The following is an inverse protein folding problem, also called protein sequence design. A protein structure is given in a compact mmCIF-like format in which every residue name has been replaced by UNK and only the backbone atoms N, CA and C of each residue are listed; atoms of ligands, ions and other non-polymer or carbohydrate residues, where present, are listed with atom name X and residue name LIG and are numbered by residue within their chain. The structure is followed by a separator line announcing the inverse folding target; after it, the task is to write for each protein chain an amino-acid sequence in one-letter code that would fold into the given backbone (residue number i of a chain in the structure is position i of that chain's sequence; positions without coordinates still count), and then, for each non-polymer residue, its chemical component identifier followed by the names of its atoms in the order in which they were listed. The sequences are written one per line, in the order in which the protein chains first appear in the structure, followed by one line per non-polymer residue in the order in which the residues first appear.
data_IF_547919735002
#
_entry.id   IF_547919735002
#
_cell.length_a   1.000
_cell.length_b   1.000
_cell.length_c   1.000
_cell.angle_alpha   90.00
_cell.angle_beta   90.00
_cell.angle_gamma   90.00
#
_symmetry.space_group_name_H-M   'P 1'
#
loop_
_entity.id
_entity.type
_entity.pdbx_description
1 polymer ?
#
# COMPACT_ATOMS: atom_id res chain seq x y z
N UNK A 1 14.51 -6.17 11.84
CA UNK A 1 14.20 -6.57 10.55
C UNK A 1 14.09 -7.78 10.13
N UNK A 2 13.72 -8.87 10.56
CA UNK A 2 13.79 -10.31 10.32
C UNK A 2 12.48 -11.01 10.47
N UNK A 3 12.41 -11.46 9.36
CA UNK A 3 11.60 -12.70 9.43
C UNK A 3 9.74 -12.16 9.44
N UNK A 4 9.33 -12.32 8.77
CA UNK A 4 8.04 -12.51 8.18
C UNK A 4 7.38 -13.90 7.81
N UNK A 5 8.58 -14.86 7.92
CA UNK A 5 8.66 -16.16 7.61
C UNK A 5 8.72 -16.48 8.87
N UNK A 6 8.57 -15.79 10.32
CA UNK A 6 8.61 -15.93 11.18
C UNK A 6 6.70 -16.06 12.06
N UNK A 7 5.94 -15.56 11.21
CA UNK A 7 5.14 -15.46 11.33
C UNK A 7 4.07 -16.85 10.60
N UNK A 8 4.56 -17.12 9.34
CA UNK A 8 4.12 -18.44 9.17
C UNK A 8 4.43 -19.71 9.74
N UNK A 9 5.39 -19.79 10.33
CA UNK A 9 6.32 -21.21 11.28
C UNK A 9 5.50 -20.96 12.50
N UNK A 10 5.07 -19.70 13.13
CA UNK A 10 4.05 -20.06 14.38
C UNK A 10 2.81 -20.52 14.09
N UNK A 11 2.39 -20.14 12.77
CA UNK A 11 0.62 -20.11 12.30
C UNK A 11 0.68 -21.74 12.18
N UNK A 12 1.90 -22.72 11.65
CA UNK A 12 1.86 -23.73 11.09
C UNK A 12 2.45 -24.69 12.13
N UNK A 13 3.09 -24.39 13.24
CA UNK A 13 3.05 -25.13 14.15
C UNK A 13 2.11 -25.51 14.94
N UNK A 14 1.05 -24.16 15.15
CA UNK A 14 -0.34 -24.16 15.97
C UNK A 14 -1.23 -25.31 15.69
N UNK A 15 -1.34 -25.37 14.29
CA UNK A 15 -1.91 -26.83 14.02
C UNK A 15 -1.61 -27.96 13.57
N UNK A 16 -0.35 -28.16 13.60
CA UNK A 16 0.77 -29.35 13.87
C UNK A 16 0.21 -29.63 15.31
N UNK A 17 -0.34 -29.14 16.26
CA UNK A 17 -0.73 -29.22 17.43
C UNK A 17 -1.90 -30.05 18.02
N UNK A 18 -2.70 -30.77 17.04
CA UNK A 18 -3.80 -31.51 17.49
C UNK A 18 -3.07 -32.41 18.57
N UNK A 19 -2.08 -32.33 18.95
CA UNK A 19 -2.39 -33.75 20.00
C UNK A 19 -2.32 -33.70 21.54
N UNK A 20 -1.73 -32.39 22.13
CA UNK A 20 -1.61 -32.45 23.49
C UNK A 20 -1.41 -31.57 24.21
N UNK A 21 -2.88 -31.83 25.29
CA UNK A 21 -3.01 -30.67 26.23
C UNK A 21 -2.87 -29.30 25.99
N UNK A 22 -4.22 -28.45 25.86
CA UNK A 22 -4.62 -27.46 26.88
C UNK A 22 -5.85 -27.15 27.21
N UNK A 23 -6.48 -27.47 28.68
CA UNK A 23 -7.78 -26.60 28.95
C UNK A 23 -7.04 -25.90 28.91
N UNK A 24 -8.27 -24.71 28.34
CA UNK A 24 -8.14 -23.30 28.90
C UNK A 24 -7.29 -22.33 28.13
N UNK A 25 -7.71 -21.63 26.96
CA UNK A 25 -6.80 -20.47 26.67
C UNK A 25 -7.92 -19.67 25.56
N UNK A 26 -8.53 -18.80 25.76
CA UNK A 26 -9.23 -17.23 25.47
C UNK A 26 -8.26 -16.46 24.80
N UNK A 27 -8.10 -16.68 23.28
CA UNK A 27 -7.77 -15.55 22.37
C UNK A 27 -8.49 -13.96 22.55
N UNK A 28 -7.99 -13.36 23.38
CA UNK A 28 -8.15 -12.34 23.58
C UNK A 28 -7.58 -10.98 22.88
N UNK A 29 -8.30 -10.58 21.81
CA UNK A 29 -8.16 -9.27 21.09
C UNK A 29 -6.68 -9.36 20.09
N UNK A 30 -6.98 -9.30 18.87
CA UNK A 30 -6.21 -8.83 17.63
C UNK A 30 -7.07 -7.60 17.29
N UNK A 31 -6.27 -6.48 17.17
CA UNK A 31 -6.59 -4.97 17.16
C UNK A 31 -6.95 -5.34 15.45
N UNK A 32 -8.11 -5.81 14.89
CA UNK A 32 -8.45 -5.55 13.22
C UNK A 32 -9.26 -4.26 13.22
N UNK A 33 -8.13 -3.38 12.54
CA UNK A 33 -8.99 -2.15 12.82
C UNK A 33 -10.07 -1.64 11.34
N UNK A 34 -10.54 -2.63 11.10
CA UNK A 34 -12.17 -2.47 10.15
C UNK A 34 -13.09 -3.39 10.78
N UNK A 35 -14.15 -2.92 10.43
CA UNK A 35 -15.48 -3.16 11.62
C UNK A 35 -16.00 -4.12 10.74
N UNK A 36 -15.55 -4.23 8.92
CA UNK A 36 -16.53 -5.76 8.19
C UNK A 36 -15.12 -7.12 8.19
N UNK A 37 -13.66 -6.81 8.68
CA UNK A 37 -12.85 -7.84 8.62
C UNK A 37 -12.95 -8.64 9.90
N UNK A 38 -13.51 -7.73 11.67
CA UNK A 38 -13.97 -8.33 12.81
C UNK A 38 -15.27 -9.24 12.34
N UNK A 39 -16.37 -8.91 12.01
CA UNK A 39 -17.49 -9.10 11.38
C UNK A 39 -17.11 -10.87 10.86
N UNK A 40 -16.56 -10.80 9.65
CA UNK A 40 -16.27 -11.72 8.60
C UNK A 40 -14.95 -12.91 9.55
N UNK A 41 -14.20 -12.59 10.60
CA UNK A 41 -13.63 -12.97 11.27
C UNK A 41 -14.05 -13.80 12.03
N UNK A 42 -15.55 -12.80 12.77
CA UNK A 42 -16.27 -14.05 13.59
C UNK A 42 -17.01 -14.82 13.34
N UNK A 43 -17.74 -14.79 12.15
CA UNK A 43 -18.28 -15.65 10.87
C UNK A 43 -17.85 -17.04 10.59
N UNK A 44 -16.11 -16.92 10.38
CA UNK A 44 -15.26 -17.73 10.10
C UNK A 44 -15.05 -19.05 11.55
N UNK A 45 -14.82 -18.41 12.31
CA UNK A 45 -14.45 -19.04 13.78
C UNK A 45 -15.97 -19.76 14.17
N UNK A 46 -17.29 -18.82 14.09
CA UNK A 46 -18.65 -19.47 14.48
C UNK A 46 -18.51 -20.40 13.66
N UNK A 47 -18.72 -20.79 12.41
CA UNK A 47 -18.63 -21.95 11.37
C UNK A 47 -17.46 -22.58 11.45
N UNK A 48 -16.52 -22.73 12.11
CA UNK A 48 -15.56 -23.75 12.47
C UNK A 48 -15.93 -24.31 13.51
N UNK A 49 -16.31 -23.55 14.86
CA UNK A 49 -16.66 -24.45 16.05
C UNK A 49 -18.10 -25.02 15.76
N UNK A 50 -19.11 -25.28 14.69
CA UNK A 50 -20.05 -25.56 14.35
C UNK A 50 -19.61 -26.82 13.39
N UNK A 51 -18.27 -27.16 13.22
CA UNK A 51 -18.09 -28.31 12.56
C UNK A 51 -17.08 -28.56 13.04
N UNK A 52 -16.17 -28.56 13.66
CA UNK A 52 -15.37 -29.58 14.89
C UNK A 52 -16.42 -30.55 15.92
N UNK A 53 -17.29 -30.28 16.19
CA UNK A 53 -18.67 -30.80 16.99
C UNK A 53 -19.05 -31.82 15.91
N UNK A 54 -19.01 -32.29 14.82
CA UNK A 54 -19.42 -33.03 14.67
C UNK A 54 -18.25 -34.24 13.47
N UNK A 55 -17.18 -34.23 14.75
CA UNK A 55 -15.85 -34.62 13.41
C UNK A 55 -16.20 -36.09 14.45
N UNK A 56 -16.18 -36.82 13.90
CA UNK A 56 -16.13 -38.40 14.66
C UNK A 56 -15.74 -39.66 13.28
N UNK A 57 -15.12 -38.72 11.91
CA UNK A 57 -14.44 -39.71 11.14
C UNK A 57 -13.56 -38.66 10.12
N UNK A 58 -12.59 -39.31 9.63
CA UNK A 58 -11.50 -39.15 8.65
C UNK A 58 -12.00 -38.60 7.37
N UNK A 59 -13.32 -38.57 6.92
CA UNK A 59 -13.37 -37.96 5.35
C UNK A 59 -13.95 -36.59 6.05
N UNK A 60 -14.56 -36.64 6.79
CA UNK A 60 -14.90 -35.65 7.18
C UNK A 60 -14.09 -34.15 7.51
N UNK A 61 -12.86 -34.41 7.86
CA UNK A 61 -11.28 -34.30 7.91
C UNK A 61 -10.87 -33.87 6.74
N UNK A 62 -10.97 -34.50 5.97
CA UNK A 62 -10.32 -34.23 4.22
C UNK A 62 -11.05 -33.31 3.95
N UNK A 63 -12.44 -33.42 3.81
CA UNK A 63 -13.77 -32.73 3.10
C UNK A 63 -13.41 -31.09 4.13
N UNK A 64 -13.14 -30.84 5.59
CA UNK A 64 -12.33 -29.66 6.23
C UNK A 64 -11.24 -29.17 5.19
N UNK A 65 -10.27 -30.37 5.33
CA UNK A 65 -8.86 -29.33 4.90
C UNK A 65 -9.13 -28.84 3.25
N UNK A 66 -9.65 -29.63 2.42
CA UNK A 66 -10.07 -29.02 1.30
C UNK A 66 -11.06 -27.76 1.09
N UNK A 67 -11.75 -27.37 2.37
CA UNK A 67 -12.99 -25.88 2.44
C UNK A 67 -11.96 -25.21 2.93
N UNK A 68 -10.57 -25.02 3.62
CA UNK A 68 -9.99 -24.15 4.82
C UNK A 68 -8.97 -24.16 3.57
N UNK A 69 -8.11 -24.73 2.82
CA UNK A 69 -7.28 -24.77 1.68
C UNK A 69 -8.02 -23.55 0.51
N UNK A 70 -9.22 -24.05 -0.15
CA UNK A 70 -9.78 -22.98 -1.24
C UNK A 70 -10.34 -21.48 -0.18
N UNK A 71 -10.56 -21.79 0.88
CA UNK A 71 -11.21 -20.19 1.69
C UNK A 71 -9.72 -19.78 2.15
N UNK A 72 -9.18 -20.02 1.92
CA UNK A 72 -7.07 -19.48 2.48
C UNK A 72 -6.51 -19.22 1.09
N UNK A 73 -6.86 -19.88 0.24
CA UNK A 73 -6.52 -19.50 -1.20
C UNK A 73 -7.20 -18.48 -1.96
N UNK A 74 -8.46 -17.94 -1.83
CA UNK A 74 -9.23 -17.10 -2.25
C UNK A 74 -9.13 -15.64 -1.24
N UNK A 75 -8.43 -15.45 -0.30
CA UNK A 75 -7.82 -14.54 0.06
C UNK A 75 -7.35 -13.98 -0.89
N UNK A 76 -8.22 -13.61 -1.67
CA UNK A 76 -7.57 -12.88 -3.20
C UNK A 76 -6.67 -11.70 -3.06
N UNK A 77 -5.52 -12.78 -4.04
CA UNK A 77 -4.49 -11.87 -4.74
C UNK A 77 -5.07 -10.31 -5.08
N UNK A 78 -4.61 -9.77 -4.76
CA UNK A 78 -5.03 -8.12 -5.38
C UNK A 78 -5.15 -7.70 -6.42
N UNK A 79 -5.52 -7.04 -7.60
CA UNK A 79 -5.76 -6.80 -8.71
C UNK A 79 -3.79 -7.03 -9.38
N UNK A 80 -2.98 -7.33 -8.68
CA UNK A 80 -1.64 -7.77 -8.89
C UNK A 80 -1.48 -9.32 -9.15
N UNK A 81 -0.83 -9.73 -10.01
CA UNK A 81 0.06 -11.49 -10.01
C UNK A 81 0.89 -10.83 -9.89
N UNK A 82 2.24 -11.66 -10.09
CA UNK A 82 4.04 -11.65 -10.53
C UNK A 82 3.90 -11.82 -11.67
N UNK A 83 4.29 -11.99 -12.81
CA UNK A 83 4.73 -12.71 -13.80
C UNK A 83 6.19 -13.47 -13.45
N UNK A 84 6.29 -14.44 -14.63
CA UNK A 84 7.67 -15.22 -14.10
C UNK A 84 9.31 -14.74 -14.37
N UNK A 85 9.48 -13.45 -14.04
CA UNK A 85 10.23 -12.68 -14.08
C UNK A 85 9.91 -11.41 -12.94
N UNK A 86 9.01 -11.90 -12.38
CA UNK A 86 8.51 -11.44 -10.82
C UNK A 86 7.86 -9.80 -10.85
N UNK A 87 7.65 -9.55 -11.77
CA UNK A 87 7.40 -7.98 -12.09
C UNK A 87 5.87 -8.12 -11.83
N UNK A 88 5.06 -7.29 -11.06
CA UNK A 88 3.28 -6.92 -10.78
C UNK A 88 3.14 -6.91 -12.29
N UNK A 89 1.72 -7.53 -12.21
CA UNK A 89 0.63 -7.44 -13.86
C UNK A 89 -0.44 -7.50 -13.26
N UNK A 90 -1.39 -7.26 -13.95
CA UNK A 90 -2.81 -6.48 -14.09
C UNK A 90 -3.27 -7.98 -15.16
N UNK A 91 -4.34 -8.66 -14.55
CA UNK A 91 -5.32 -9.44 -15.71
C UNK A 91 -6.05 -8.70 -16.92
N UNK A 92 -6.22 -7.22 -16.55
CA UNK A 92 -6.60 -6.77 -17.57
C UNK A 92 -5.74 -5.65 -18.18
N UNK A 93 -5.79 -5.12 -19.09
CA UNK A 93 -4.51 -4.02 -20.29
C UNK A 93 -4.44 -2.93 -19.11
N UNK A 94 -5.49 -2.36 -18.56
CA UNK A 94 -5.28 -0.95 -17.60
C UNK A 94 -5.46 -1.26 -15.76
N UNK A 95 -4.36 -0.77 -15.17
CA UNK A 95 -4.74 0.01 -14.29
C UNK A 95 -5.26 0.80 -13.99
N UNK A 96 -5.84 1.40 -12.83
CA UNK A 96 -6.79 2.68 -12.23
C UNK A 96 -6.31 2.77 -11.18
N UNK A 97 -5.88 4.16 -10.80
CA UNK A 97 -5.40 4.64 -9.86
C UNK A 97 -5.99 5.94 -9.31
N UNK A 98 -7.53 5.90 -9.35
CA UNK A 98 -8.28 7.48 -9.51
C UNK A 98 -7.94 8.52 -7.93
N UNK A 99 -7.06 7.75 -6.71
CA UNK A 99 -5.95 9.03 -5.81
C UNK A 99 -4.49 9.17 -6.34
N UNK A 100 -4.36 8.05 -7.61
CA UNK A 100 -2.91 8.07 -7.66
C UNK A 100 -2.26 7.31 -7.13
N UNK A 101 -0.52 7.31 -7.35
CA UNK A 101 0.43 5.95 -7.54
C UNK A 101 1.13 6.80 -6.37
N UNK A 102 1.58 6.32 -5.50
CA UNK A 102 2.99 6.80 -4.61
C UNK A 102 4.32 5.40 -4.14
N UNK A 103 5.32 5.81 -5.08
CA UNK A 103 6.36 4.55 -4.92
C UNK A 103 6.74 4.94 -3.63
N UNK A 104 7.04 4.18 -2.50
CA UNK A 104 7.67 4.66 -1.27
C UNK A 104 6.73 5.10 -0.20
N UNK A 105 6.80 5.90 0.81
CA UNK A 105 6.09 6.54 1.75
C UNK A 105 5.39 7.54 1.45
N UNK A 106 3.99 7.87 1.56
CA UNK A 106 3.24 9.28 1.33
C UNK A 106 4.31 10.04 2.43
N UNK A 107 3.94 11.67 2.15
CA UNK A 107 4.47 12.61 2.72
C UNK A 107 3.13 12.53 3.42
N UNK A 108 2.68 12.54 4.80
CA UNK A 108 1.52 12.64 5.96
C UNK A 108 1.59 14.25 5.75
N UNK A 109 2.21 15.27 5.51
CA UNK A 109 2.33 16.61 5.88
C UNK A 109 1.80 17.63 4.63
N UNK A 110 1.49 17.02 3.50
CA UNK A 110 1.00 16.90 2.37
C UNK A 110 -0.77 16.84 2.02
N UNK A 111 -1.50 17.48 1.41
CA UNK A 111 -3.22 17.09 0.76
C UNK A 111 -2.36 16.65 -0.50
N UNK A 112 -2.16 15.14 -0.62
CA UNK A 112 -2.19 14.71 -1.87
C UNK A 112 -3.52 15.14 -3.08
N UNK A 113 -3.28 15.39 -4.34
CA UNK A 113 -4.23 15.55 -5.17
C UNK A 113 -4.99 14.17 -5.71
N UNK A 114 -6.04 14.54 -6.82
CA UNK A 114 -6.22 13.17 -7.51
C UNK A 114 -5.42 12.54 -8.76
N UNK A 115 -5.26 11.59 -8.93
CA UNK A 115 -4.44 11.17 -9.97
C UNK A 115 -3.07 11.43 -10.00
N UNK A 116 -2.55 11.44 -8.57
CA UNK A 116 -1.05 12.15 -8.77
C UNK A 116 -0.25 10.67 -8.89
N UNK A 117 1.19 11.37 -9.43
CA UNK A 117 2.28 9.97 -9.68
C UNK A 117 3.30 10.77 -8.11
N UNK A 118 3.99 10.22 -7.26
CA UNK A 118 5.16 10.42 -6.47
C UNK A 118 6.10 9.28 -6.41
N UNK A 119 7.45 9.75 -6.09
CA UNK A 119 8.39 9.03 -5.53
C UNK A 119 8.70 9.22 -4.75
N UNK A 120 8.83 8.85 -3.16
CA UNK A 120 8.66 9.30 -1.93
C UNK A 120 9.72 8.64 -1.26
N UNK A 121 11.41 7.92 -1.26
CA UNK A 121 12.07 7.44 -0.86
C UNK A 121 12.24 8.59 1.13
N UNK A 122 11.93 8.17 2.01
CA UNK A 122 12.22 8.92 3.02
C UNK A 122 13.41 8.21 3.64
N UNK A 123 14.54 9.38 4.03
CA UNK A 123 15.29 8.99 5.08
C UNK A 123 15.27 8.10 5.75
N UNK A 124 13.98 8.53 6.84
CA UNK A 124 13.63 8.44 7.85
C UNK A 124 12.05 8.13 7.74
N UNK A 125 11.33 7.95 8.40
CA UNK A 125 9.68 7.69 8.88
C UNK A 125 9.75 8.51 9.29
N UNK A 126 9.89 9.70 10.26
CA UNK A 126 9.77 10.98 10.69
C UNK A 126 10.02 12.27 9.97
N UNK A 127 10.83 11.85 8.37
CA UNK A 127 11.31 13.09 7.69
C UNK A 127 10.04 13.65 6.91
N UNK A 128 10.39 14.84 7.17
CA UNK A 128 9.36 16.06 6.31
C UNK A 128 9.81 16.21 4.78
N UNK A 129 10.72 15.87 4.34
CA UNK A 129 11.33 16.26 3.38
C UNK A 129 10.85 15.46 1.98
N UNK A 130 9.50 14.58 2.67
CA UNK A 130 8.90 13.95 1.23
C UNK A 130 8.37 15.14 0.20
N UNK A 131 8.15 14.15 -1.20
CA UNK A 131 7.55 15.13 -1.94
C UNK A 131 5.72 15.35 -1.65
N UNK A 132 5.41 16.43 -1.89
CA UNK A 132 3.96 17.04 -2.25
C UNK A 132 3.15 17.55 -3.61
N UNK A 133 2.80 16.06 -4.13
CA UNK A 133 1.72 16.26 -5.21
C UNK A 133 0.75 16.45 -5.40
N UNK A 134 0.50 17.77 -4.91
CA UNK A 134 -1.52 17.97 -4.18
C UNK A 134 -2.52 18.48 -5.50
N UNK A 135 -1.20 18.67 -6.59
CA UNK A 135 -2.03 19.67 -7.49
C UNK A 135 -3.04 17.97 -7.95
N UNK A 136 -4.29 18.00 -8.78
CA UNK A 136 -5.15 17.40 -9.54
C UNK A 136 -3.96 17.03 -10.69
N UNK A 137 -3.93 15.58 -10.65
CA UNK A 137 -2.95 14.84 -11.91
C UNK A 137 -1.61 15.33 -11.27
N UNK A 138 -0.95 15.80 -10.60
CA UNK A 138 0.51 16.12 -10.31
C UNK A 138 1.31 15.19 -10.81
N UNK A 139 2.81 15.52 -11.09
CA UNK A 139 3.90 14.31 -11.26
C UNK A 139 4.77 14.66 -10.21
N UNK A 140 5.22 14.43 -9.09
CA UNK A 140 6.47 15.05 -8.44
C UNK A 140 7.83 14.03 -8.08
N UNK A 141 8.70 13.69 -8.38
CA UNK A 141 9.83 13.26 -7.94
C UNK A 141 11.17 13.91 -7.48
N UNK A 142 12.38 13.47 -6.79
CA UNK A 142 13.27 13.98 -6.22
C UNK A 142 12.66 13.76 -4.59
N UNK A 143 13.32 14.99 -4.03
CA UNK A 143 13.58 15.22 -2.39
C UNK A 143 13.01 16.49 -2.21
N UNK A 144 11.91 16.34 -0.81
CA UNK A 144 11.12 18.02 -0.93
C UNK A 144 10.78 18.33 -1.72
N UNK A 145 10.23 18.11 -3.08
CA UNK A 145 9.42 18.85 -3.97
C UNK A 145 8.37 19.04 -3.97
N UNK A 146 7.49 20.14 -4.36
CA UNK A 146 5.71 20.44 -4.30
C UNK A 146 5.84 20.82 -5.57
N UNK A 147 4.42 20.17 -6.01
CA UNK A 147 4.02 20.05 -7.07
C UNK A 147 2.20 20.35 -6.92
N UNK A 148 1.78 21.72 -6.59
CA UNK A 148 0.49 22.24 -5.88
C UNK A 148 -0.26 22.88 -7.08
N UNK A 149 -0.08 23.23 -8.41
CA UNK A 149 -0.72 23.32 -9.95
C UNK A 149 -1.53 22.29 -9.73
N UNK A 150 -2.66 22.78 -10.92
CA UNK A 150 -3.33 21.17 -12.02
C UNK A 150 -2.52 20.95 -12.51
N UNK A 151 -1.86 19.31 -12.54
CA UNK A 151 -1.62 19.25 -13.61
C UNK A 151 -0.02 19.24 -13.60
N UNK A 152 0.88 20.27 -12.57
CA UNK A 152 2.03 20.84 -12.49
C UNK A 152 2.78 19.76 -12.59
N UNK A 153 4.14 20.08 -12.77
CA UNK A 153 5.27 18.39 -12.74
C UNK A 153 6.53 19.23 -12.27
N UNK A 154 7.05 18.55 -10.88
CA UNK A 154 8.05 18.66 -10.44
C UNK A 154 8.86 17.18 -11.04
N UNK A 155 9.86 17.35 -11.98
CA UNK A 155 10.33 15.83 -12.74
C UNK A 155 11.66 15.27 -11.92
N UNK A 156 12.14 15.79 -10.52
CA UNK A 156 13.43 15.66 -9.95
C UNK A 156 14.27 16.42 -9.32
N UNK A 157 15.06 17.16 -8.54
CA UNK A 157 15.59 17.74 -7.42
C UNK A 157 15.69 17.71 -6.70
N UNK A 158 15.69 19.13 -5.33
CA UNK A 158 15.57 19.19 -4.13
C UNK A 158 14.73 20.61 -3.95
N UNK A 159 13.82 20.74 -3.01
CA UNK A 159 12.86 21.71 -3.06
C UNK A 159 12.35 22.48 -4.04
N UNK A 160 12.18 21.83 -5.04
CA UNK A 160 11.63 23.23 -6.47
C UNK A 160 10.27 22.98 -5.79
N UNK A 161 9.52 23.99 -6.76
CA UNK A 161 7.87 24.30 -6.66
C UNK A 161 7.17 25.09 -8.22
N UNK A 162 6.41 23.90 -8.00
CA UNK A 162 5.52 24.40 -9.21
C UNK A 162 4.00 23.99 -8.82
N UNK A 163 4.03 25.71 -8.83
CA UNK A 163 2.35 25.78 -8.42
C UNK A 163 1.39 26.62 -9.58
N UNK A 164 1.75 26.84 -10.38
CA UNK A 164 1.09 27.67 -11.33
C UNK A 164 0.85 26.65 -11.96
N UNK A 165 -0.83 26.57 -13.01
CA UNK A 165 -1.78 25.61 -13.29
C UNK A 165 -0.91 24.69 -14.71
N UNK A 166 -0.75 23.71 -14.48
CA UNK A 166 -0.21 23.32 -16.24
C UNK A 166 1.64 23.67 -15.64
N UNK A 167 2.07 24.16 -14.70
CA UNK A 167 3.98 24.82 -14.42
C UNK A 167 4.68 23.56 -14.48
N UNK A 168 5.91 23.55 -14.67
CA UNK A 168 6.97 22.36 -14.53
C UNK A 168 8.27 22.90 -13.91
N UNK A 169 8.84 22.55 -13.54
CA UNK A 169 10.22 22.33 -13.22
C UNK A 169 10.79 21.20 -13.56
N UNK A 170 12.40 20.75 -14.75
CA UNK A 170 12.39 19.62 -14.78
C UNK A 170 13.47 19.23 -13.81
N UNK A 171 13.79 20.18 -13.13
CA UNK A 171 14.79 19.41 -11.81
C UNK A 171 15.89 20.94 -11.10
N UNK A 172 16.96 20.56 -10.84
CA UNK A 172 17.54 21.49 -9.82
C UNK A 172 17.25 21.52 -8.62
N UNK A 173 17.57 22.99 -7.98
CA UNK A 173 17.39 23.00 -6.69
C UNK A 173 16.95 24.34 -6.00
N UNK A 174 15.82 24.78 -5.35
CA UNK A 174 14.90 25.45 -4.78
C UNK A 174 14.21 26.39 -6.16
N UNK A 175 13.85 25.83 -7.59
CA UNK A 175 13.12 26.68 -8.48
C UNK A 175 12.20 26.61 -8.60
N UNK A 176 11.51 27.67 -8.77
CA UNK A 176 9.71 27.98 -8.55
C UNK A 176 9.17 28.45 -9.54
N UNK A 177 8.46 27.73 -10.56
CA UNK A 177 7.23 27.84 -11.29
C UNK A 177 5.71 28.50 -10.82
N UNK A 178 6.00 29.64 -11.02
CA UNK A 178 4.48 29.70 -9.98
C UNK A 178 3.62 30.50 -11.00
N UNK A 179 4.03 30.89 -12.04
CA UNK A 179 2.74 31.41 -13.53
C UNK A 179 1.62 29.88 -14.18
N UNK A 180 1.08 29.79 -14.42
CA UNK A 180 0.40 29.49 -15.14
C UNK A 180 0.70 28.94 -16.18
N UNK A 181 1.31 27.92 -16.57
CA UNK A 181 2.31 27.50 -18.12
C UNK A 181 3.23 27.72 -17.52
N UNK A 182 4.35 28.12 -16.79
CA UNK A 182 5.32 28.64 -17.08
C UNK A 182 6.31 27.01 -16.36
N UNK A 183 7.53 27.46 -17.15
CA UNK A 183 8.57 26.46 -16.85
C UNK A 183 9.61 26.85 -16.31
N UNK A 184 10.54 25.98 -15.47
CA UNK A 184 11.82 26.17 -15.35
C UNK A 184 12.33 24.98 -15.60
N UNK A 185 13.70 25.12 -16.74
CA UNK A 185 14.27 24.19 -16.84
C UNK A 185 15.66 23.32 -16.71
N UNK A 186 15.59 24.45 -14.92
CA UNK A 186 16.71 23.77 -14.21
C UNK A 186 17.35 24.58 -13.80
N UNK A 187 18.81 24.55 -13.11
CA UNK A 187 19.71 25.48 -12.37
C UNK A 187 19.36 25.65 -10.71
N UNK A 188 19.41 26.54 -10.20
CA UNK A 188 19.51 26.95 -8.94
C UNK A 188 18.78 28.23 -8.69
N UNK A 189 17.71 28.36 -7.68
CA UNK A 189 17.22 29.34 -7.41
C UNK A 189 16.35 30.35 -8.54
N UNK A 190 16.00 29.46 -9.50
CA UNK A 190 15.42 30.35 -10.85
C UNK A 190 13.69 30.39 -10.85
N UNK A 191 13.25 31.72 -11.12
CA UNK A 191 11.50 31.60 -10.78
C UNK A 191 10.87 32.32 -12.30
N UNK A 192 9.98 31.27 -12.04
CA UNK A 192 9.32 32.06 -13.64
C UNK A 192 7.54 32.16 -12.90
N UNK A 193 7.26 33.38 -13.32
CA UNK A 193 5.63 33.63 -12.78
C UNK A 193 4.50 34.49 -13.80
#
# INVERSE_FOLDING_TARGET
MKNFESIKVFLILAISLIGFSLQGYRITSLQVSNASSIARLNEVEAKIDSLISNVEDAETIRALNNITLSNITSFQSGPFAKDEQGWWVAEEAMFRFPKGIVIGARNTFCNYGEGTLSVNYPESLFSTEGNCPEGKGSVVFGQANTASGKYSSVLGGYKNTASGDYSSVSGGSENIASGDYSSVSGGSENIAS
#
